data_IF_033534357860
#
_entry.id   IF_033534357860
#
_cell.length_a   1.000
_cell.length_b   1.000
_cell.length_c   1.000
_cell.angle_alpha   90.00
_cell.angle_beta   90.00
_cell.angle_gamma   90.00
#
_symmetry.space_group_name_H-M   'P 1'
#
loop_
_entity.id
_entity.type
_entity.pdbx_description
1 polymer ?
#
# COMPACT_ATOMS: atom_id res chain seq x y z
N UNK A 1 18.12 -19.75 1.06
CA UNK A 1 16.64 -19.63 1.68
C UNK A 1 16.18 -21.16 1.55
N UNK A 2 15.72 -21.24 0.19
CA UNK A 2 14.52 -22.32 -0.08
C UNK A 2 15.18 -23.74 -0.29
N UNK A 3 16.70 -23.73 -0.80
CA UNK A 3 17.94 -25.08 -0.52
C UNK A 3 18.01 -25.27 0.89
N UNK A 4 18.57 -24.45 1.39
CA UNK A 4 19.41 -24.33 3.09
C UNK A 4 17.86 -24.65 3.48
N UNK A 5 16.91 -24.82 3.71
CA UNK A 5 15.66 -25.23 4.35
C UNK A 5 15.18 -26.66 4.24
N UNK A 6 15.44 -26.72 2.81
CA UNK A 6 15.22 -28.54 2.51
C UNK A 6 16.34 -29.06 2.91
N UNK A 7 17.64 -28.43 2.57
CA UNK A 7 18.91 -29.11 3.41
C UNK A 7 18.57 -29.86 4.91
N UNK A 8 18.14 -28.65 5.66
CA UNK A 8 18.37 -29.11 6.85
C UNK A 8 16.88 -29.72 7.57
N UNK A 9 15.82 -29.73 7.03
CA UNK A 9 14.91 -30.48 6.97
C UNK A 9 14.97 -31.69 6.51
N UNK A 10 15.69 -31.96 5.52
CA UNK A 10 16.42 -33.72 5.19
C UNK A 10 17.53 -33.99 6.26
N UNK A 11 18.01 -33.13 7.04
CA UNK A 11 19.50 -33.04 7.84
C UNK A 11 18.65 -33.86 9.51
N UNK A 12 17.74 -32.77 9.62
CA UNK A 12 16.35 -33.44 10.96
C UNK A 12 16.01 -34.76 10.96
N UNK A 13 15.08 -35.04 9.39
CA UNK A 13 14.75 -36.30 9.29
C UNK A 13 15.37 -37.73 9.13
N UNK A 14 16.60 -37.67 9.03
CA UNK A 14 17.92 -38.08 8.62
C UNK A 14 18.49 -38.59 10.23
N UNK A 15 19.00 -37.60 10.42
CA UNK A 15 19.40 -37.48 11.58
C UNK A 15 19.07 -37.65 13.28
N UNK A 16 17.41 -38.12 13.28
CA UNK A 16 16.81 -38.28 14.17
C UNK A 16 17.00 -39.07 14.97
N UNK A 17 17.87 -40.50 14.58
CA UNK A 17 18.44 -41.50 15.60
C UNK A 17 19.42 -41.57 16.23
N UNK A 18 20.29 -40.80 15.23
CA UNK A 18 21.46 -40.36 16.15
C UNK A 18 22.21 -39.57 16.66
N UNK A 19 21.73 -38.17 16.41
CA UNK A 19 22.06 -36.63 17.38
C UNK A 19 21.55 -36.78 18.56
N UNK A 20 22.76 -35.62 18.98
CA UNK A 20 22.42 -35.25 20.49
C UNK A 20 20.82 -34.39 20.62
N UNK A 21 20.37 -33.89 21.97
CA UNK A 21 19.26 -33.33 21.52
C UNK A 21 19.43 -31.82 21.54
N UNK A 22 20.34 -31.46 21.94
CA UNK A 22 21.03 -30.08 22.20
C UNK A 22 21.28 -29.76 20.32
N UNK A 23 21.96 -30.47 19.84
CA UNK A 23 22.34 -29.82 18.15
C UNK A 23 21.03 -30.18 17.27
N UNK A 24 20.00 -30.99 17.90
CA UNK A 24 18.29 -31.26 17.35
C UNK A 24 18.27 -29.81 17.90
N UNK A 25 18.33 -29.16 18.84
CA UNK A 25 16.51 -28.27 18.81
C UNK A 25 17.97 -26.58 18.68
N UNK A 26 19.12 -26.78 18.38
CA UNK A 26 19.91 -25.80 17.78
C UNK A 26 19.30 -26.07 15.98
N UNK A 27 19.12 -26.97 15.02
CA UNK A 27 18.61 -26.89 13.82
C UNK A 27 17.36 -26.88 14.11
N UNK A 28 16.30 -27.16 14.60
CA UNK A 28 14.92 -26.50 14.65
C UNK A 28 15.15 -25.06 14.63
N UNK A 29 15.45 -24.30 15.60
CA UNK A 29 15.64 -23.49 15.81
C UNK A 29 15.88 -22.57 14.51
N UNK A 30 16.96 -23.12 13.80
CA UNK A 30 17.81 -22.54 12.28
C UNK A 30 16.72 -22.74 11.58
N UNK A 31 15.77 -24.31 11.37
CA UNK A 31 14.91 -24.10 10.48
C UNK A 31 13.85 -22.96 11.07
N UNK A 32 13.50 -23.04 11.83
CA UNK A 32 12.37 -21.68 12.18
C UNK A 32 13.21 -20.60 11.60
N UNK A 33 14.44 -19.75 11.70
CA UNK A 33 14.49 -18.58 11.57
C UNK A 33 14.66 -18.49 10.15
N UNK A 34 15.21 -19.56 9.26
CA UNK A 34 14.84 -19.61 7.96
C UNK A 34 13.93 -19.84 7.42
N UNK A 35 12.75 -20.56 7.86
CA UNK A 35 11.41 -20.17 7.38
C UNK A 35 10.93 -19.00 7.42
N UNK A 36 11.48 -17.87 8.82
CA UNK A 36 10.17 -16.63 8.82
C UNK A 36 10.96 -15.55 7.73
N UNK A 37 12.47 -16.31 7.86
CA UNK A 37 13.59 -14.93 6.76
C UNK A 37 12.56 -15.24 5.23
N UNK A 38 12.43 -16.41 4.78
CA UNK A 38 11.87 -16.63 3.44
C UNK A 38 10.49 -15.87 3.21
N UNK A 39 9.82 -15.77 4.68
CA UNK A 39 8.12 -15.50 4.77
C UNK A 39 8.41 -13.78 4.53
N UNK A 40 9.39 -13.51 5.13
CA UNK A 40 9.74 -11.58 4.99
C UNK A 40 10.35 -11.75 3.53
N UNK A 41 10.95 -12.49 2.97
CA UNK A 41 11.43 -12.01 1.79
C UNK A 41 10.25 -12.11 0.66
N UNK A 42 9.63 -13.20 0.62
CA UNK A 42 8.44 -12.99 -0.38
C UNK A 42 7.92 -11.97 -0.13
N UNK A 43 7.22 -11.60 0.95
CA UNK A 43 6.18 -10.48 1.76
C UNK A 43 7.06 -9.23 0.79
N UNK A 44 8.12 -8.82 1.03
CA UNK A 44 9.25 -8.18 0.83
C UNK A 44 8.89 -7.78 -0.95
N UNK A 45 9.10 -8.99 -1.55
CA UNK A 45 9.13 -9.30 -2.82
C UNK A 45 7.49 -8.62 -3.76
N UNK A 46 6.34 -9.37 -3.04
CA UNK A 46 5.63 -9.10 -3.41
C UNK A 46 4.73 -7.19 -3.27
N UNK A 47 5.61 -6.83 -2.42
CA UNK A 47 5.17 -5.36 -1.96
C UNK A 47 5.63 -4.73 -3.07
N UNK A 48 7.42 -4.78 -3.27
CA UNK A 48 7.62 -4.38 -4.73
C UNK A 48 7.35 -4.31 -5.68
N UNK A 49 6.82 -5.94 -6.14
CA UNK A 49 5.77 -6.20 -7.75
C UNK A 49 4.71 -4.91 -7.41
N UNK A 50 3.63 -4.94 -5.90
CA UNK A 50 2.57 -4.32 -5.59
C UNK A 50 2.91 -2.50 -6.04
N UNK A 51 4.38 -2.11 -5.52
CA UNK A 51 4.94 -0.87 -6.08
C UNK A 51 4.65 -0.63 -7.18
N UNK A 52 5.52 -1.14 -8.17
CA UNK A 52 5.72 -1.23 -9.50
C UNK A 52 4.47 -1.29 -10.55
N UNK A 53 3.56 -2.08 -10.00
CA UNK A 53 2.30 -2.84 -10.58
C UNK A 53 1.19 -1.02 -10.47
N UNK A 54 0.66 -0.45 -8.88
CA UNK A 54 0.35 0.62 -9.13
C UNK A 54 1.03 1.84 -9.14
N UNK A 55 2.48 2.37 -9.25
CA UNK A 55 3.07 3.08 -9.19
C UNK A 55 2.39 4.50 -10.31
N UNK A 56 2.14 3.88 -11.11
CA UNK A 56 1.68 5.02 -12.36
C UNK A 56 0.18 5.79 -12.18
N UNK A 57 -0.27 4.51 -11.87
CA UNK A 57 -1.89 4.55 -11.47
C UNK A 57 -1.63 5.93 -10.22
N UNK A 58 -1.35 5.71 -9.35
CA UNK A 58 -1.34 6.29 -8.15
C UNK A 58 -0.34 7.57 -8.41
N UNK A 59 0.10 7.42 -9.01
CA UNK A 59 1.16 8.91 -9.85
C UNK A 59 0.17 9.69 -10.52
N UNK A 60 -0.94 9.71 -11.33
CA UNK A 60 -1.36 10.21 -11.98
C UNK A 60 -2.34 10.97 -11.22
N UNK A 61 -3.20 9.49 -10.46
CA UNK A 61 -4.32 10.08 -9.05
C UNK A 61 -3.67 11.11 -8.44
N UNK A 62 -2.46 11.14 -7.37
CA UNK A 62 -2.07 12.06 -6.63
C UNK A 62 -2.12 13.36 -7.48
N UNK A 63 -1.89 13.30 -8.76
CA UNK A 63 -1.42 14.59 -9.40
C UNK A 63 -2.45 15.19 -9.87
N UNK A 64 -4.29 14.28 -9.81
CA UNK A 64 -5.04 14.60 -10.05
C UNK A 64 -5.78 15.53 -9.34
N UNK A 65 -5.58 14.85 -7.75
CA UNK A 65 -5.45 15.09 -6.59
C UNK A 65 -5.19 16.45 -6.09
N UNK A 66 -4.39 16.63 -6.47
CA UNK A 66 -3.23 18.09 -5.83
C UNK A 66 -3.90 19.02 -7.05
N UNK A 67 -4.22 18.83 -8.23
CA UNK A 67 -4.59 20.20 -9.07
C UNK A 67 -6.26 20.26 -8.31
N UNK A 68 -7.34 19.12 -7.93
CA UNK A 68 -8.46 19.43 -7.24
C UNK A 68 -8.08 19.78 -6.04
N UNK A 69 -7.50 19.99 -5.25
CA UNK A 69 -7.33 20.49 -3.56
C UNK A 69 -7.02 22.20 -4.25
N UNK A 70 -5.56 21.94 -4.90
CA UNK A 70 -5.21 23.71 -5.06
C UNK A 70 -6.67 24.55 -5.93
N UNK A 71 -7.56 23.87 -6.63
CA UNK A 71 -8.63 24.53 -7.39
C UNK A 71 -9.84 24.45 -6.31
N UNK A 72 -10.14 23.70 -5.01
CA UNK A 72 -11.17 23.70 -4.27
C UNK A 72 -10.47 24.75 -3.46
N UNK A 73 -9.36 24.85 -3.15
CA UNK A 73 -9.11 25.93 -2.04
C UNK A 73 -9.27 27.38 -2.50
N UNK A 74 -8.73 27.64 -4.42
CA UNK A 74 -8.29 28.85 -5.21
C UNK A 74 -10.04 29.10 -4.81
N UNK A 75 -11.48 28.32 -4.93
CA UNK A 75 -12.58 28.92 -4.71
C UNK A 75 -12.71 29.47 -3.84
N UNK A 76 -12.78 28.07 -2.85
CA UNK A 76 -12.58 28.92 -1.41
C UNK A 76 -12.53 30.46 -1.40
N UNK A 77 -11.32 30.57 -1.03
CA UNK A 77 -10.82 31.85 -0.96
C UNK A 77 -10.94 32.86 -1.91
N UNK A 78 -11.40 32.99 -2.85
CA UNK A 78 -11.97 33.51 -4.40
C UNK A 78 -13.37 34.18 -3.63
N UNK A 79 -14.31 33.17 -3.07
CA UNK A 79 -15.80 33.27 -2.34
C UNK A 79 -15.45 33.77 -0.87
N UNK A 80 -14.64 33.53 -0.33
CA UNK A 80 -14.23 34.19 0.84
C UNK A 80 -13.68 35.75 1.15
N UNK A 81 -13.54 36.16 -0.09
CA UNK A 81 -12.64 37.61 0.04
C UNK A 81 -13.81 38.39 -1.21
N UNK A 82 -15.26 37.73 -1.33
CA UNK A 82 -16.75 38.87 -2.30
C UNK A 82 -17.20 39.11 -0.90
N UNK A 83 -18.18 40.20 -1.47
CA UNK A 83 -19.26 40.09 -0.39
C UNK A 83 -20.48 39.54 -0.22
N UNK A 84 -20.74 38.37 -0.57
CA UNK A 84 -21.70 37.40 -0.70
C UNK A 84 -21.72 36.33 0.69
N UNK A 85 -22.62 35.91 1.31
CA UNK A 85 -22.76 35.92 2.39
C UNK A 85 -23.51 34.78 2.57
N UNK A 86 -23.80 33.58 1.21
CA UNK A 86 -24.55 32.57 1.63
C UNK A 86 -23.53 31.36 1.97
N UNK A 87 -24.14 31.23 3.57
CA UNK A 87 -23.58 30.14 4.10
C UNK A 87 -23.67 28.51 3.63
N UNK A 88 -24.56 28.25 2.92
CA UNK A 88 -24.72 27.49 2.15
C UNK A 88 -24.12 26.93 1.28
N UNK A 89 -23.41 27.87 0.11
CA UNK A 89 -22.27 27.92 -0.68
C UNK A 89 -21.23 27.63 -0.20
N UNK A 90 -20.76 28.49 0.92
CA UNK A 90 -19.67 28.65 1.36
C UNK A 90 -19.10 27.23 2.34
N UNK A 91 -20.44 26.40 2.67
CA UNK A 91 -20.12 25.03 3.12
C UNK A 91 -20.06 24.10 2.07
N UNK A 92 -20.42 24.49 1.44
CA UNK A 92 -20.53 23.52 -0.43
C UNK A 92 -18.95 23.02 -0.68
N UNK A 93 -18.40 24.73 -0.49
CA UNK A 93 -16.99 24.82 -1.25
C UNK A 93 -15.94 23.74 0.37
N UNK A 94 -16.08 24.36 1.43
CA UNK A 94 -15.84 23.97 2.33
C UNK A 94 -15.25 21.63 2.38
N UNK A 95 -16.58 21.81 1.97
CA UNK A 95 -17.33 20.14 1.92
C UNK A 95 -16.28 19.63 0.42
N UNK A 96 -15.82 20.38 -0.81
CA UNK A 96 -14.96 20.26 -1.51
C UNK A 96 -14.10 19.95 -1.46
N UNK A 97 -12.87 21.20 -0.53
CA UNK A 97 -11.67 21.02 -0.51
C UNK A 97 -11.50 20.03 1.16
N UNK A 98 -12.40 19.23 1.83
CA UNK A 98 -12.23 18.38 2.52
C UNK A 98 -12.47 17.29 1.51
N UNK A 99 -13.29 16.78 0.78
CA UNK A 99 -12.60 15.67 0.31
C UNK A 99 -12.01 15.71 -0.86
N UNK A 100 -11.76 16.71 -1.72
CA UNK A 100 -10.06 16.84 -2.41
C UNK A 100 -9.13 16.59 -1.02
N UNK A 101 -9.02 16.53 -0.20
CA UNK A 101 -8.13 16.88 0.93
C UNK A 101 -7.62 15.09 1.44
N UNK A 102 -8.87 14.40 1.32
CA UNK A 102 -8.88 13.09 1.81
C UNK A 102 -8.59 12.06 0.59
N UNK A 103 -8.91 12.59 -0.61
CA UNK A 103 -8.34 11.84 -2.12
C UNK A 103 -6.92 12.41 -2.15
N UNK A 104 -6.69 13.07 -1.87
CA UNK A 104 -4.74 13.85 -1.73
C UNK A 104 -4.10 12.79 -0.86
N UNK A 105 -4.94 12.66 0.35
CA UNK A 105 -4.32 11.58 1.94
C UNK A 105 -4.21 10.18 1.26
N UNK A 106 -5.85 9.55 0.10
CA UNK A 106 -5.45 8.19 -0.03
C UNK A 106 -4.92 7.75 -1.27
N UNK A 107 -3.95 9.25 -2.14
CA UNK A 107 -2.84 8.79 -3.02
C UNK A 107 -1.33 8.23 -2.20
N UNK A 108 -1.32 9.22 -1.17
CA UNK A 108 -0.17 9.03 -0.47
C UNK A 108 -0.31 7.85 0.42
N UNK A 109 -0.96 7.44 1.13
CA UNK A 109 -0.86 6.83 2.13
C UNK A 109 -1.77 5.31 2.28
N UNK A 110 -2.21 5.30 1.03
CA UNK A 110 -2.70 3.86 1.02
C UNK A 110 -2.05 2.68 0.86
N UNK A 111 -2.07 1.55 1.70
CA UNK A 111 -0.65 0.55 1.96
C UNK A 111 -0.52 0.53 0.29
N UNK A 112 1.29 -0.08 0.33
CA UNK A 112 1.92 -0.71 -0.57
C UNK A 112 1.90 -2.13 -0.99
N UNK A 113 1.48 -2.74 -0.33
CA UNK A 113 1.24 -4.16 0.13
C UNK A 113 -0.11 -4.85 -0.70
N UNK A 114 -0.84 -3.71 -0.65
CA UNK A 114 -2.31 -4.53 -0.87
C UNK A 114 -2.75 -3.59 -2.20
N UNK A 115 -3.82 -4.25 -2.72
CA UNK A 115 -4.27 -3.70 -4.05
C UNK A 115 -4.97 -2.45 -4.06
N UNK A 116 -4.68 -1.59 -4.97
CA UNK A 116 -4.94 -0.30 -4.73
C UNK A 116 -6.18 0.23 -6.15
N UNK A 117 -7.01 1.10 -5.14
CA UNK A 117 -8.44 1.07 -5.65
C UNK A 117 -8.23 2.77 -6.42
N UNK A 118 -8.82 2.81 -7.74
CA UNK A 118 -8.59 4.24 -8.34
C UNK A 118 -10.02 4.63 -7.78
N UNK A 119 -9.26 6.10 -7.42
CA UNK A 119 -10.14 7.14 -7.23
C UNK A 119 -10.76 7.74 -8.29
N UNK A 120 -10.15 7.93 -9.62
CA UNK A 120 -10.56 8.71 -10.38
C UNK A 120 -10.36 7.52 -12.11
N UNK A 121 -11.48 6.36 -11.88
CA UNK A 121 -11.50 5.72 -13.25
C UNK A 121 -11.51 6.44 -14.37
N UNK A 122 -10.79 6.09 -15.29
CA UNK A 122 -10.70 6.64 -16.81
C UNK A 122 -12.36 5.78 -16.75
N UNK A 123 -13.08 6.93 -17.36
CA UNK A 123 -15.12 6.07 -18.06
C UNK A 123 -14.38 5.65 -19.02
N UNK A 124 -14.38 4.49 -18.78
CA UNK A 124 -14.47 3.93 -20.08
C UNK A 124 -16.54 3.50 -20.28
N UNK A 125 -16.48 4.55 -21.48
CA UNK A 125 -17.89 4.52 -22.23
C UNK A 125 -18.29 3.19 -21.89
N UNK A 126 -19.31 2.64 -21.60
CA UNK A 126 -19.52 1.33 -21.86
C UNK A 126 -20.00 1.44 -23.12
N UNK A 127 -19.33 0.28 -23.70
CA UNK A 127 -19.47 0.30 -24.84
C UNK A 127 -18.96 -1.38 -25.86
N UNK A 128 -19.68 -2.07 -25.51
CA UNK A 128 -20.02 -3.37 -25.42
C UNK A 128 -19.64 -4.78 -24.71
#
# INVERSE_FOLDING_TARGET
>A
LKHQIRDLERLITNSSSHQNASITLLNERKLAALRHELVLTKASREKTRMIEKYHMVRFFERKKAERHLKKAIKAQVEYDGGDDDDVAERERLARKVHIATIDLNYTNYSPLDSVYVSLYPNQKSESD
#
